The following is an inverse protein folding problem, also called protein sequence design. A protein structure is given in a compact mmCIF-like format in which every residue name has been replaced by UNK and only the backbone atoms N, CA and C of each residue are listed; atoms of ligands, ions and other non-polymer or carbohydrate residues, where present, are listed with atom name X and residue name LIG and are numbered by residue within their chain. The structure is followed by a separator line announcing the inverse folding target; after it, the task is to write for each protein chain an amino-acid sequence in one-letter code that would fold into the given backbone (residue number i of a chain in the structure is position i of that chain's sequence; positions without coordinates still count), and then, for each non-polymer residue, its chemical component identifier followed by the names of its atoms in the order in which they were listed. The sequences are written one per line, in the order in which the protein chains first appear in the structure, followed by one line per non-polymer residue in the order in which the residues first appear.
data_IF_204658555061
#
_entry.id   IF_204658555061
#
_cell.length_a   1.000
_cell.length_b   1.000
_cell.length_c   1.000
_cell.angle_alpha   90.00
_cell.angle_beta   90.00
_cell.angle_gamma   90.00
#
_symmetry.space_group_name_H-M   'P 1'
#
loop_
_entity.id
_entity.type
_entity.pdbx_description
1 polymer ?
#
# COMPACT_ATOMS: atom_id res chain seq x y z
N UNK A 1 32.02 52.16 18.53
CA UNK A 1 30.42 50.97 18.52
C UNK A 1 30.12 49.98 19.52
N UNK A 2 28.68 49.70 19.45
CA UNK A 2 28.02 48.68 19.68
C UNK A 2 26.51 48.97 19.87
N UNK A 3 26.24 48.58 18.78
CA UNK A 3 24.75 48.41 18.83
C UNK A 3 24.08 47.54 19.30
N UNK A 4 23.38 46.86 20.11
CA UNK A 4 23.09 45.89 20.27
C UNK A 4 21.73 45.50 19.72
N UNK A 5 22.01 44.52 18.65
CA UNK A 5 20.37 44.22 18.38
C UNK A 5 19.85 43.48 18.72
N UNK A 6 19.14 43.66 19.81
CA UNK A 6 18.08 42.16 20.20
C UNK A 6 16.88 41.72 19.24
N UNK A 7 17.39 40.08 18.54
CA UNK A 7 16.30 39.78 18.30
C UNK A 7 15.00 39.65 18.64
N UNK A 8 13.84 40.53 18.80
CA UNK A 8 12.59 39.89 19.25
C UNK A 8 11.89 38.58 19.57
N UNK A 9 12.17 38.55 20.82
CA UNK A 9 11.89 36.99 20.94
C UNK A 9 10.36 36.69 20.86
N UNK A 10 9.92 37.48 20.28
CA UNK A 10 7.97 37.59 20.17
C UNK A 10 7.99 36.77 18.46
N UNK A 11 9.25 36.44 17.59
CA UNK A 11 8.78 36.03 16.35
C UNK A 11 8.52 34.26 16.60
N UNK A 12 9.10 33.97 17.59
CA UNK A 12 9.29 32.22 17.66
C UNK A 12 7.79 31.97 17.82
N UNK A 13 7.44 32.55 19.10
CA UNK A 13 6.05 32.09 19.25
C UNK A 13 5.07 32.11 18.28
N UNK A 14 4.85 33.35 17.68
CA UNK A 14 3.61 33.08 16.37
C UNK A 14 4.41 32.02 15.84
N UNK A 15 5.53 31.75 15.15
CA UNK A 15 5.77 30.75 13.75
C UNK A 15 5.26 29.07 14.38
N UNK A 16 5.16 29.30 15.80
CA UNK A 16 4.94 27.63 16.62
C UNK A 16 3.23 27.86 16.84
N UNK A 17 3.01 29.26 16.72
CA UNK A 17 1.15 28.94 16.90
C UNK A 17 0.40 28.81 15.25
N UNK A 18 1.65 29.45 14.43
CA UNK A 18 1.10 28.76 13.00
C UNK A 18 1.59 27.24 12.48
N UNK A 19 2.54 26.74 12.93
CA UNK A 19 2.39 25.25 12.97
C UNK A 19 1.45 24.19 13.41
N UNK A 20 0.61 24.58 14.29
CA UNK A 20 -0.59 24.49 15.01
C UNK A 20 -1.45 24.67 14.44
N UNK A 21 -1.93 25.29 13.61
CA UNK A 21 -3.15 25.66 12.29
C UNK A 21 -3.15 24.62 11.13
N UNK A 22 -1.36 24.17 10.92
CA UNK A 22 -1.28 23.31 9.78
C UNK A 22 -2.63 21.97 9.80
N UNK A 23 -3.33 21.79 8.75
CA UNK A 23 -4.35 21.02 8.64
C UNK A 23 -3.68 19.85 8.55
N UNK A 24 -3.71 18.88 9.31
CA UNK A 24 -3.19 17.66 10.07
C UNK A 24 -3.94 16.91 8.98
N UNK A 25 -3.42 16.33 7.98
CA UNK A 25 -3.93 15.42 6.54
C UNK A 25 -4.30 14.32 7.08
N UNK A 26 -5.21 13.66 7.75
CA UNK A 26 -6.07 13.06 7.79
C UNK A 26 -5.54 11.60 7.02
N UNK A 27 -4.80 10.45 7.13
CA UNK A 27 -4.19 9.61 6.33
C UNK A 27 -5.97 8.55 6.12
N UNK A 28 -6.48 8.51 5.33
CA UNK A 28 -7.97 7.93 4.87
C UNK A 28 -7.13 6.35 4.82
N UNK A 29 -6.99 5.29 5.09
CA UNK A 29 -7.10 4.16 4.66
C UNK A 29 -7.31 4.03 3.22
N UNK A 30 -6.82 3.53 2.28
CA UNK A 30 -6.95 3.55 0.56
C UNK A 30 -7.54 2.58 0.09
N UNK A 31 -9.24 2.78 -0.30
CA UNK A 31 -9.62 1.68 -0.38
C UNK A 31 -9.67 0.50 -1.69
N UNK A 32 -10.35 -0.02 -1.30
CA UNK A 32 -10.28 -1.71 -2.39
C UNK A 32 -10.63 -0.90 -4.19
N UNK A 33 -10.11 -1.29 -5.30
CA UNK A 33 -11.15 -0.99 -6.35
C UNK A 33 -10.59 -2.10 -6.99
N UNK A 34 -10.21 -2.78 -7.00
CA UNK A 34 -10.11 -4.21 -7.69
C UNK A 34 -9.64 -5.37 -7.12
N UNK A 35 -9.97 -6.68 -7.74
CA UNK A 35 -9.58 -7.81 -7.19
C UNK A 35 -8.60 -8.72 -8.63
N UNK A 36 -7.23 -8.33 -8.41
CA UNK A 36 -6.84 -8.99 -10.10
C UNK A 36 -6.19 -10.42 -9.51
N UNK A 37 -6.05 -10.96 -10.57
CA UNK A 37 -5.60 -12.92 -10.51
C UNK A 37 -4.84 -13.02 -11.67
N UNK A 38 -2.89 -13.45 -10.54
CA UNK A 38 -2.10 -14.24 -11.57
C UNK A 38 -1.70 -15.63 -11.55
N UNK A 39 -2.00 -15.89 -12.72
CA UNK A 39 -1.43 -17.76 -12.18
C UNK A 39 -0.26 -18.22 -13.50
N UNK A 40 0.65 -18.98 -12.43
CA UNK A 40 2.10 -19.25 -13.22
C UNK A 40 1.88 -20.59 -13.55
N UNK A 41 1.88 -21.32 -14.50
CA UNK A 41 1.78 -23.06 -14.53
C UNK A 41 3.10 -23.46 -14.39
N UNK A 42 2.62 -24.98 -13.46
CA UNK A 42 3.62 -25.88 -13.02
C UNK A 42 3.42 -27.09 -13.00
N UNK A 43 4.20 -28.40 -13.20
CA UNK A 43 3.73 -29.93 -13.25
C UNK A 43 4.13 -30.49 -11.68
N UNK A 44 3.16 -30.95 -11.75
CA UNK A 44 3.16 -32.28 -10.39
C UNK A 44 3.86 -33.78 -11.04
N UNK A 45 3.52 -33.56 -12.14
CA UNK A 45 3.75 -35.73 -12.73
C UNK A 45 3.70 -35.63 -13.65
N UNK A 46 4.50 -35.83 -14.84
CA UNK A 46 5.17 -36.16 -16.12
C UNK A 46 3.82 -34.69 -16.81
N UNK A 47 3.10 -34.81 -17.48
CA UNK A 47 2.78 -33.94 -18.52
C UNK A 47 1.45 -33.50 -17.85
N UNK A 48 0.82 -33.55 -17.06
CA UNK A 48 0.07 -33.01 -16.04
C UNK A 48 0.31 -31.72 -15.56
N UNK A 49 0.03 -30.29 -16.05
CA UNK A 49 0.08 -29.56 -15.81
C UNK A 49 -1.29 -28.32 -14.93
N UNK A 50 -0.32 -27.85 -14.13
CA UNK A 50 -1.71 -27.12 -12.50
C UNK A 50 -0.71 -25.67 -13.16
N UNK A 51 -1.84 -24.69 -12.55
CA UNK A 51 -1.79 -23.57 -12.08
C UNK A 51 -1.60 -22.96 -10.51
N UNK A 52 -0.56 -22.25 -10.49
CA UNK A 52 -0.77 -21.50 -9.07
C UNK A 52 -1.51 -20.07 -9.31
N UNK A 53 -2.05 -19.92 -8.59
CA UNK A 53 -2.93 -18.55 -8.75
C UNK A 53 -2.50 -17.55 -7.36
N UNK A 54 -2.61 -16.56 -7.44
CA UNK A 54 -1.90 -15.58 -6.54
C UNK A 54 -3.59 -14.39 -6.31
N UNK A 55 -4.17 -14.26 -5.57
CA UNK A 55 -4.93 -12.86 -5.83
C UNK A 55 -4.54 -11.29 -5.05
N UNK A 56 -4.79 -10.41 -6.12
CA UNK A 56 -4.31 -9.09 -5.43
C UNK A 56 -5.61 -8.51 -5.12
N UNK A 57 -5.20 -7.99 -3.71
CA UNK A 57 -6.30 -6.87 -3.61
C UNK A 57 -5.42 -5.52 -4.15
N UNK A 58 -5.86 -4.73 -5.05
CA UNK A 58 -5.79 -3.43 -5.65
C UNK A 58 -6.20 -2.31 -4.90
N UNK A 59 -5.74 -1.44 -4.64
CA UNK A 59 -6.06 -0.07 -3.77
C UNK A 59 -6.33 1.05 -4.56
N UNK A 60 -6.67 2.17 -4.64
CA UNK A 60 -6.82 3.56 -5.17
C UNK A 60 -5.49 4.02 -5.61
N UNK A 61 -4.97 4.24 -4.15
CA UNK A 61 -3.34 4.19 -4.59
C UNK A 61 -2.38 3.96 -5.52
N UNK A 62 -2.76 2.62 -6.04
CA UNK A 62 -2.11 2.12 -7.11
C UNK A 62 -1.65 0.93 -5.90
N UNK A 63 -1.44 0.68 -4.97
CA UNK A 63 -0.51 -0.51 -4.39
C UNK A 63 -1.78 -1.58 -4.39
N UNK A 64 -0.94 -2.90 -4.37
CA UNK A 64 -1.36 -4.50 -4.43
C UNK A 64 -0.94 -5.21 -3.53
N UNK A 65 -1.94 -5.47 -2.80
CA UNK A 65 -2.01 -6.71 -1.33
C UNK A 65 -1.86 -8.34 -1.91
N UNK A 66 -0.99 -9.22 -1.57
CA UNK A 66 -1.70 -10.59 -1.69
C UNK A 66 -2.44 -10.51 -0.77
N UNK A 67 -3.78 -11.32 -1.17
CA UNK A 67 -4.85 -11.52 -0.73
C UNK A 67 -4.72 -13.05 -0.56
N UNK A 68 -4.91 -13.95 -1.26
CA UNK A 68 -4.54 -15.48 -1.24
C UNK A 68 -4.03 -15.89 -2.03
N UNK A 69 -3.86 -17.69 -2.16
CA UNK A 69 -3.04 -18.36 -3.03
C UNK A 69 -3.78 -19.22 -3.56
N UNK A 70 -3.47 -20.31 -4.33
CA UNK A 70 -4.55 -21.43 -4.94
C UNK A 70 -3.73 -22.14 -6.16
N UNK A 71 -4.02 -23.34 -6.04
CA UNK A 71 -3.70 -23.89 -7.04
C UNK A 71 -5.12 -24.76 -7.92
N UNK A 72 -5.04 -24.73 -9.23
CA UNK A 72 -5.64 -24.95 -10.36
C UNK A 72 -5.32 -26.08 -11.37
N UNK A 73 -6.20 -27.34 -11.56
CA UNK A 73 -5.86 -28.44 -12.07
C UNK A 73 -6.73 -28.27 -13.81
N UNK A 74 -6.10 -28.98 -14.45
CA UNK A 74 -6.39 -29.16 -16.12
C UNK A 74 -7.73 -28.74 -15.93
N UNK A 75 -8.45 -29.54 -15.06
CA UNK A 75 -10.21 -29.32 -15.47
C UNK A 75 -10.67 -28.08 -14.63
N UNK A 76 -9.90 -27.58 -14.53
CA UNK A 76 -10.62 -26.06 -13.45
C UNK A 76 -10.78 -26.25 -11.93
N UNK A 77 -10.55 -27.58 -11.23
CA UNK A 77 -10.82 -27.74 -9.88
C UNK A 77 -9.51 -27.15 -8.61
N UNK A 78 -10.47 -25.99 -8.40
CA UNK A 78 -9.45 -25.53 -7.38
C UNK A 78 -8.84 -26.32 -5.63
N UNK A 79 -7.95 -26.30 -5.46
CA UNK A 79 -7.30 -26.72 -4.68
C UNK A 79 -6.37 -26.52 -3.54
N UNK A 80 -5.80 -26.33 -2.57
CA UNK A 80 -5.20 -25.45 -1.55
C UNK A 80 -3.68 -25.97 -2.31
N UNK A 81 -2.55 -24.86 -1.98
CA UNK A 81 -1.40 -25.23 -2.68
C UNK A 81 -0.59 -26.53 -2.45
#
# INVERSE_FOLDING_TARGET
MRLHKGIPACSLATVLAVLMLAPVASTTAAEVVEVQEECVPFRIAGNVFHQRCTTYVVYDDGTREASGHYNRDENGMIYDP
#
